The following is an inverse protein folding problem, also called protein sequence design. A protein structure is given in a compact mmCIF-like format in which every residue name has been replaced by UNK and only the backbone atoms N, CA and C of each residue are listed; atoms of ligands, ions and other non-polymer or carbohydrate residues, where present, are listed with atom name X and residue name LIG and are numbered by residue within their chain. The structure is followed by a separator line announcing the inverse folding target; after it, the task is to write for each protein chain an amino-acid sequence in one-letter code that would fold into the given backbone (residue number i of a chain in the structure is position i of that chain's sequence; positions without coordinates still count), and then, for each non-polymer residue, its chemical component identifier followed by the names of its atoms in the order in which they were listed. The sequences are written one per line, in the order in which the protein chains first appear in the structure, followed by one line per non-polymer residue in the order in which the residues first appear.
data_IF_171230235612
#
_entry.id   IF_171230235612
#
_cell.length_a   1.000
_cell.length_b   1.000
_cell.length_c   1.000
_cell.angle_alpha   90.00
_cell.angle_beta   90.00
_cell.angle_gamma   90.00
#
_symmetry.space_group_name_H-M   'P 1'
#
loop_
_entity.id
_entity.type
_entity.pdbx_description
1 polymer ?
#
# COMPACT_ATOMS: atom_id res chain seq x y z
N UNK A 1 -4.29 31.04 -7.97
CA UNK A 1 -3.42 30.05 -8.00
C UNK A 1 -3.12 30.01 -6.04
N UNK A 2 -2.41 30.96 -5.84
CA UNK A 2 -2.02 31.34 -4.03
C UNK A 2 -3.18 30.89 -3.35
N UNK A 3 -4.19 30.68 -3.40
CA UNK A 3 -5.38 30.34 -2.13
C UNK A 3 -5.30 28.70 -2.22
N UNK A 4 -4.96 28.24 -2.75
CA UNK A 4 -5.32 26.55 -3.16
C UNK A 4 -4.05 25.92 -2.48
N UNK A 5 -3.16 26.56 -2.65
CA UNK A 5 -1.55 26.03 -2.38
C UNK A 5 -1.70 26.04 -0.70
N UNK A 6 -2.23 27.28 -0.31
CA UNK A 6 -2.05 27.60 1.34
C UNK A 6 -3.11 27.28 1.96
N UNK A 7 -4.12 26.55 1.14
CA UNK A 7 -5.42 25.64 1.50
C UNK A 7 -4.53 24.25 1.67
N UNK A 8 -4.49 23.69 0.94
CA UNK A 8 -3.73 22.71 0.80
C UNK A 8 -2.77 22.07 2.13
N UNK A 9 -1.74 23.52 2.13
CA UNK A 9 -0.60 23.35 3.33
C UNK A 9 -1.97 23.09 4.56
N UNK A 10 -2.59 24.30 4.63
CA UNK A 10 -3.31 23.63 5.77
C UNK A 10 -4.28 23.40 6.41
N UNK A 11 -4.52 22.30 5.41
CA UNK A 11 -5.35 21.48 5.58
C UNK A 11 -4.25 20.18 6.11
N UNK A 12 -3.26 19.88 5.68
CA UNK A 12 -1.96 18.91 5.54
C UNK A 12 -1.82 19.33 7.85
N UNK A 13 -1.64 20.51 7.79
CA UNK A 13 -0.98 20.86 9.32
C UNK A 13 -2.38 20.47 10.14
N UNK A 14 -3.62 20.92 9.45
CA UNK A 14 -4.64 20.75 10.53
C UNK A 14 -5.09 18.83 10.78
N UNK A 15 -4.39 17.99 9.57
CA UNK A 15 -4.74 16.52 9.65
C UNK A 15 -3.37 15.87 10.68
N UNK A 16 -2.46 16.98 10.82
CA UNK A 16 -1.29 16.42 11.50
C UNK A 16 -1.71 16.61 12.86
N UNK A 17 -2.71 17.78 13.33
CA UNK A 17 -2.69 18.64 14.60
C UNK A 17 -3.78 17.51 14.94
N UNK A 18 -5.00 17.12 14.16
CA UNK A 18 -6.24 16.44 14.93
C UNK A 18 -5.63 15.12 15.22
N UNK A 19 -4.86 14.09 14.28
CA UNK A 19 -4.43 13.34 14.32
C UNK A 19 -2.95 13.03 15.40
N UNK A 20 -2.28 13.37 15.54
CA UNK A 20 -0.99 13.28 16.27
C UNK A 20 -1.19 13.44 17.26
N UNK A 21 -2.42 13.52 18.40
CA UNK A 21 -2.31 14.02 20.10
C UNK A 21 -2.95 12.64 20.04
N UNK A 22 -3.48 11.89 18.94
CA UNK A 22 -4.35 10.59 18.89
C UNK A 22 -2.97 9.20 19.14
N UNK A 23 -2.31 9.75 17.70
CA UNK A 23 -0.62 9.04 17.38
C UNK A 23 0.25 8.71 18.82
N UNK A 24 0.54 9.99 19.46
CA UNK A 24 1.16 10.39 20.80
C UNK A 24 0.80 9.24 22.04
N UNK A 25 -0.93 9.06 21.88
CA UNK A 25 -1.77 8.50 22.97
C UNK A 25 -1.41 7.19 22.90
N UNK A 26 -1.88 6.43 21.62
CA UNK A 26 -1.45 5.25 21.10
C UNK A 26 -0.64 4.25 21.48
N UNK A 27 0.81 5.33 21.07
CA UNK A 27 2.15 5.44 20.98
C UNK A 27 2.81 5.02 22.46
N UNK A 28 2.21 6.17 23.41
CA UNK A 28 2.62 6.20 24.76
C UNK A 28 2.00 5.52 25.58
N UNK A 29 0.86 4.56 25.48
CA UNK A 29 0.04 3.38 25.67
C UNK A 29 0.62 1.79 25.38
N UNK A 30 1.33 2.00 24.49
CA UNK A 30 2.00 0.93 23.74
C UNK A 30 3.33 1.13 23.64
N UNK A 31 4.20 1.64 24.79
CA UNK A 31 5.68 1.87 24.37
C UNK A 31 6.57 0.66 23.85
N UNK A 32 7.41 0.56 22.90
CA UNK A 32 8.13 -0.37 21.92
C UNK A 32 9.18 -1.41 23.02
N UNK A 33 9.09 -1.09 24.49
CA UNK A 33 9.73 -2.00 25.48
C UNK A 33 8.35 -3.07 25.74
N UNK A 34 7.14 -2.55 25.71
CA UNK A 34 6.24 -3.60 26.44
C UNK A 34 5.25 -3.88 25.46
N UNK A 35 5.34 -3.96 23.98
CA UNK A 35 4.52 -3.94 22.14
C UNK A 35 4.48 -5.42 22.46
N UNK A 36 5.47 -6.19 22.86
CA UNK A 36 5.59 -7.64 22.08
C UNK A 36 4.41 -8.82 22.63
N UNK A 37 3.44 -8.72 23.59
CA UNK A 37 2.30 -9.08 24.17
C UNK A 37 1.44 -8.57 23.46
N UNK A 38 1.40 -7.95 22.43
CA UNK A 38 0.35 -6.97 21.43
C UNK A 38 0.73 -6.90 20.14
N UNK A 39 2.12 -7.57 19.77
CA UNK A 39 2.60 -7.05 18.38
C UNK A 39 3.95 -7.31 17.93
N UNK A 40 4.39 -7.98 17.49
CA UNK A 40 5.79 -8.01 16.40
C UNK A 40 6.32 -7.52 16.18
N UNK A 41 5.37 -6.93 14.97
CA UNK A 41 6.00 -6.20 13.98
C UNK A 41 6.80 -4.96 14.15
N UNK A 42 6.47 -4.47 14.95
CA UNK A 42 7.83 -3.01 15.15
C UNK A 42 9.26 -3.55 15.79
N UNK A 43 9.05 -4.91 16.96
CA UNK A 43 10.08 -5.13 17.54
C UNK A 43 10.85 -6.07 16.55
N UNK A 44 10.05 -6.86 15.20
CA UNK A 44 10.86 -7.69 14.27
C UNK A 44 11.35 -6.25 13.44
N UNK A 45 10.66 -5.57 13.11
CA UNK A 45 12.01 -4.89 12.00
C UNK A 45 12.62 -3.63 12.74
N UNK A 46 12.72 -3.93 14.05
CA UNK A 46 13.89 -3.43 14.87
C UNK A 46 15.15 -4.50 14.91
N UNK A 47 15.11 -5.69 14.72
CA UNK A 47 15.82 -6.86 14.24
C UNK A 47 16.40 -6.78 12.79
N UNK A 48 15.40 -5.91 11.89
CA UNK A 48 16.37 -6.27 10.22
C UNK A 48 17.22 -4.98 10.44
N UNK A 49 16.33 -3.67 11.23
CA UNK A 49 17.85 -2.89 11.08
C UNK A 49 18.86 -2.77 11.93
N UNK A 50 18.83 -3.38 12.95
CA UNK A 50 19.79 -3.09 14.42
C UNK A 50 21.26 -4.18 13.11
N UNK A 51 20.34 -5.11 12.74
CA UNK A 51 21.06 -6.68 11.97
C UNK A 51 22.17 -6.08 11.13
N UNK A 52 21.27 -4.82 10.08
CA UNK A 52 21.94 -3.73 9.28
C UNK A 52 23.10 -2.76 9.17
N UNK A 53 22.61 -2.23 10.97
CA UNK A 53 23.50 -1.21 11.27
C UNK A 53 24.76 -1.78 11.60
N UNK A 54 24.95 -2.83 12.11
CA UNK A 54 25.78 -3.67 12.76
C UNK A 54 26.35 -5.05 11.67
N UNK A 55 26.34 -4.75 10.87
CA UNK A 55 26.72 -5.72 9.25
C UNK A 55 26.66 -6.92 9.91
N UNK A 56 25.10 -7.16 10.17
CA UNK A 56 25.07 -8.69 10.51
C UNK A 56 24.17 -9.05 9.16
N UNK A 57 23.87 -10.60 8.91
CA UNK A 57 23.04 -10.64 8.16
C UNK A 57 21.77 -10.64 8.32
N UNK A 58 21.14 -9.69 7.59
CA UNK A 58 19.77 -9.51 7.56
C UNK A 58 18.78 -10.43 8.22
N UNK A 59 18.40 -11.44 6.37
CA UNK A 59 17.92 -12.12 5.95
C UNK A 59 18.12 -13.77 7.16
N UNK A 60 18.01 -14.03 8.30
CA UNK A 60 18.16 -14.64 9.04
C UNK A 60 17.24 -15.32 10.03
N UNK A 61 17.01 -16.21 10.45
CA UNK A 61 15.78 -16.32 11.86
C UNK A 61 15.86 -16.18 12.18
N UNK A 62 14.91 -15.31 12.64
CA UNK A 62 14.67 -14.07 13.56
C UNK A 62 13.99 -14.71 15.38
N UNK A 63 14.31 -14.99 16.55
CA UNK A 63 13.96 -15.13 17.76
C UNK A 63 13.13 -13.96 18.16
N UNK A 64 12.07 -13.92 18.52
CA UNK A 64 11.48 -13.30 19.15
C UNK A 64 10.04 -13.56 20.33
N UNK A 65 10.07 -13.04 21.62
CA UNK A 65 9.01 -13.34 22.60
C UNK A 65 8.98 -15.10 22.33
N UNK A 66 10.36 -16.15 22.39
CA UNK A 66 9.90 -17.35 22.39
C UNK A 66 10.14 -17.90 21.15
N UNK A 67 9.19 -18.16 20.06
CA UNK A 67 9.33 -18.21 18.97
C UNK A 67 10.38 -18.24 17.97
N UNK A 68 10.34 -18.83 16.56
CA UNK A 68 11.46 -18.61 15.54
C UNK A 68 10.56 -18.38 14.35
N UNK A 69 11.13 -17.29 13.05
CA UNK A 69 10.28 -17.09 11.80
C UNK A 69 11.71 -16.98 11.21
N UNK A 70 11.30 -17.64 9.83
CA UNK A 70 12.71 -16.51 8.91
C UNK A 70 11.80 -15.15 7.97
N UNK A 71 12.80 -14.47 7.86
CA UNK A 71 12.50 -12.98 7.52
C UNK A 71 11.89 -13.03 6.24
N UNK A 72 10.38 -12.53 6.37
CA UNK A 72 9.46 -12.13 5.04
C UNK A 72 9.87 -11.03 4.64
N UNK A 73 10.05 -10.26 5.42
CA UNK A 73 9.90 -8.96 5.27
C UNK A 73 10.50 -8.11 3.80
N UNK A 74 10.26 -7.62 2.96
CA UNK A 74 11.25 -7.08 1.53
C UNK A 74 11.75 -5.72 2.03
N UNK A 75 13.10 -5.04 1.70
CA UNK A 75 13.69 -4.28 2.05
C UNK A 75 12.97 -2.47 2.54
N UNK A 76 12.18 -2.55 1.62
CA UNK A 76 10.71 -1.37 1.21
C UNK A 76 10.13 -1.22 2.76
N UNK A 77 9.98 -2.43 3.24
CA UNK A 77 9.24 -2.56 4.51
C UNK A 77 9.89 -2.36 5.46
N UNK A 78 11.44 -2.77 5.77
CA UNK A 78 12.07 -2.15 7.21
C UNK A 78 13.77 -1.06 6.83
N UNK A 79 14.18 -1.32 5.85
CA UNK A 79 15.31 -0.41 5.54
C UNK A 79 14.82 1.47 5.99
N UNK A 80 13.45 1.53 4.89
CA UNK A 80 13.27 3.58 5.81
C UNK A 80 13.35 3.53 7.00
N UNK A 81 13.33 2.81 8.20
CA UNK A 81 13.68 2.84 8.97
C UNK A 81 14.77 3.01 10.06
N UNK A 82 15.51 2.45 8.93
CA UNK A 82 17.19 3.01 9.46
C UNK A 82 17.13 4.37 10.48
N UNK A 83 16.83 5.21 9.28
CA UNK A 83 17.51 6.74 9.62
C UNK A 83 16.51 7.01 11.30
N UNK A 84 15.15 6.43 11.18
CA UNK A 84 14.34 6.80 12.51
C UNK A 84 15.47 5.92 13.89
N UNK A 85 15.49 4.43 13.43
CA UNK A 85 16.77 3.81 14.69
C UNK A 85 17.67 5.07 15.29
N UNK A 86 18.58 5.08 13.87
CA UNK A 86 19.87 6.54 14.08
C UNK A 86 19.17 7.57 14.97
N UNK A 87 17.96 8.28 14.53
CA UNK A 87 17.54 9.41 15.31
C UNK A 87 16.65 9.18 17.10
N UNK A 88 16.64 7.97 16.72
CA UNK A 88 16.09 7.29 18.24
C UNK A 88 14.30 7.40 17.87
N UNK A 89 13.82 7.77 17.02
CA UNK A 89 12.37 8.55 16.76
C UNK A 89 11.92 6.83 16.34
N UNK A 90 10.88 6.65 17.31
CA UNK A 90 9.69 5.52 16.99
C UNK A 90 9.35 5.54 15.69
N UNK A 91 9.27 4.09 15.38
CA UNK A 91 9.05 3.71 13.89
C UNK A 91 7.46 3.50 13.45
N UNK A 92 6.65 3.96 14.41
CA UNK A 92 5.20 4.22 14.12
C UNK A 92 5.39 6.33 14.04
N UNK A 93 5.65 6.51 14.39
CA UNK A 93 6.46 8.20 14.30
C UNK A 93 6.13 8.55 12.54
N UNK A 94 7.61 7.71 13.04
CA UNK A 94 8.41 7.83 11.28
C UNK A 94 7.16 6.96 9.95
N UNK A 95 6.50 5.79 10.01
CA UNK A 95 5.48 5.29 8.94
C UNK A 95 4.30 6.51 9.03
N UNK A 96 3.77 6.96 10.05
CA UNK A 96 2.88 8.05 10.14
C UNK A 96 3.11 9.17 9.53
N UNK A 97 4.19 9.82 9.42
CA UNK A 97 5.09 10.97 9.03
C UNK A 97 4.96 10.95 7.65
N UNK A 98 5.18 9.64 6.64
CA UNK A 98 5.42 9.00 5.52
C UNK A 98 3.63 9.12 4.49
N UNK A 99 2.59 9.05 5.81
CA UNK A 99 1.15 9.00 5.68
C UNK A 99 0.67 10.44 5.45
N UNK A 100 1.17 11.14 6.49
CA UNK A 100 0.96 12.79 6.00
C UNK A 100 1.92 13.28 4.58
N UNK A 101 2.74 13.05 4.47
CA UNK A 101 3.30 13.43 3.32
C UNK A 101 2.65 12.96 2.02
N UNK A 102 2.15 11.44 1.87
CA UNK A 102 1.15 10.81 0.94
C UNK A 102 0.13 11.89 0.88
N UNK A 103 -0.13 12.36 2.05
CA UNK A 103 -1.56 13.25 1.87
C UNK A 103 -1.46 14.92 1.43
N UNK A 104 -0.10 14.86 1.63
CA UNK A 104 0.57 16.14 1.17
C UNK A 104 0.81 16.72 -0.41
N UNK A 105 1.20 14.96 -0.58
CA UNK A 105 1.40 14.73 -2.51
C UNK A 105 -0.18 15.03 -2.54
N UNK A 106 -0.87 14.12 -2.45
CA UNK A 106 -2.52 14.86 -2.51
C UNK A 106 -3.14 15.72 -2.86
N UNK A 107 -2.89 16.87 -1.95
CA UNK A 107 -3.53 17.98 -1.98
C UNK A 107 -2.59 19.16 -2.55
N UNK A 108 -1.19 18.52 -3.27
CA UNK A 108 -0.95 19.16 -3.96
C UNK A 108 -0.82 19.17 -5.32
N UNK A 109 -0.93 18.24 -5.47
CA UNK A 109 -2.15 17.62 -6.67
C UNK A 109 -3.04 18.34 -7.00
N UNK A 110 -4.01 18.21 -6.16
CA UNK A 110 -5.36 18.81 -6.30
C UNK A 110 -5.60 20.17 -6.28
N UNK A 111 -4.37 21.11 -5.20
CA UNK A 111 -4.11 22.29 -5.70
C UNK A 111 -4.01 23.04 -7.41
N UNK A 112 -3.42 21.84 -7.89
CA UNK A 112 -2.98 22.52 -9.21
C UNK A 112 -3.83 21.78 -10.28
N UNK A 113 -5.12 21.35 -10.12
CA UNK A 113 -6.41 21.07 -10.98
C UNK A 113 -7.41 22.18 -10.66
N UNK A 114 -8.27 22.70 -12.29
CA UNK A 114 -8.90 24.06 -12.01
C UNK A 114 -10.48 23.56 -11.93
N UNK A 115 -10.83 22.90 -10.87
CA UNK A 115 -12.10 22.37 -10.75
C UNK A 115 -13.12 23.52 -10.04
N UNK A 116 -14.35 23.70 -9.93
CA UNK A 116 -15.13 24.22 -9.26
C UNK A 116 -15.19 24.63 -7.63
N UNK A 117 -15.24 25.27 -6.97
CA UNK A 117 -15.29 25.45 -5.55
C UNK A 117 -15.74 24.26 -4.83
N UNK A 118 -16.87 23.47 -5.06
CA UNK A 118 -17.66 22.67 -4.06
C UNK A 118 -17.07 21.38 -4.31
N UNK A 119 -16.58 21.30 -5.57
CA UNK A 119 -15.83 19.66 -6.00
C UNK A 119 -14.58 19.73 -5.44
N UNK A 120 -13.89 20.89 -5.52
CA UNK A 120 -12.46 20.72 -4.66
C UNK A 120 -12.18 20.91 -3.76
N UNK A 121 -13.17 21.50 -3.09
CA UNK A 121 -13.34 21.43 -1.34
C UNK A 121 -13.96 20.27 -0.60
N UNK A 122 -14.57 19.06 -1.42
CA UNK A 122 -15.15 17.90 -1.53
C UNK A 122 -13.52 16.74 -1.38
N UNK A 123 -13.25 17.50 -2.51
CA UNK A 123 -12.02 16.64 -2.61
C UNK A 123 -11.00 16.65 -1.27
N UNK A 124 -10.77 18.40 -1.09
CA UNK A 124 -9.59 18.03 -0.40
C UNK A 124 -10.17 18.10 1.19
N UNK A 125 -11.66 17.61 2.05
CA UNK A 125 -11.71 17.86 2.76
C UNK A 125 -11.59 16.48 2.92
N UNK A 126 -12.32 15.49 1.98
CA UNK A 126 -12.18 13.89 2.24
C UNK A 126 -11.34 13.24 2.57
N UNK A 127 -10.26 12.96 2.06
CA UNK A 127 -8.94 12.71 2.76
C UNK A 127 -8.83 12.44 4.33
N UNK A 128 -8.65 13.88 4.54
CA UNK A 128 -8.29 14.61 5.91
C UNK A 128 -9.65 13.90 7.12
N UNK A 129 -10.71 13.56 6.18
CA UNK A 129 -11.98 13.13 7.45
C UNK A 129 -11.51 11.74 7.01
N UNK A 130 -11.37 10.97 5.83
CA UNK A 130 -10.82 9.55 6.11
C UNK A 130 -10.01 9.10 6.97
N UNK A 131 -8.82 10.13 6.88
CA UNK A 131 -7.38 9.79 8.10
C UNK A 131 -7.48 9.96 9.30
N UNK A 132 -8.31 11.16 9.07
CA UNK A 132 -8.97 11.47 11.03
C UNK A 132 -9.62 10.10 11.53
N UNK A 133 -10.68 9.84 11.25
CA UNK A 133 -11.39 8.35 11.62
C UNK A 133 -10.75 7.50 11.48
N UNK A 134 -10.21 7.09 10.61
CA UNK A 134 -9.18 5.87 10.50
C UNK A 134 -8.38 5.72 11.63
N UNK A 135 -7.32 7.22 12.25
CA UNK A 135 -6.85 7.22 13.39
C UNK A 135 -7.52 6.94 14.42
N UNK A 136 -9.13 7.20 14.34
CA UNK A 136 -9.94 7.38 15.75
C UNK A 136 -10.20 5.74 15.81
N UNK A 137 -10.56 5.18 14.91
CA UNK A 137 -11.67 4.19 15.13
C UNK A 137 -10.78 2.77 15.12
N UNK A 138 -9.29 2.83 14.08
CA UNK A 138 -8.51 2.07 13.84
C UNK A 138 -7.36 2.27 14.27
N UNK A 139 -7.12 2.17 15.75
CA UNK A 139 -6.06 2.77 16.86
C UNK A 139 -5.23 1.66 16.82
N UNK A 140 -5.65 0.28 16.84
CA UNK A 140 -4.46 -0.40 16.41
C UNK A 140 -3.49 -0.64 15.45
N UNK A 141 -3.88 0.10 14.14
CA UNK A 141 -3.20 0.47 13.14
C UNK A 141 -2.13 1.04 13.48
N UNK A 142 -2.29 2.29 14.40
CA UNK A 142 -1.50 3.23 14.66
C UNK A 142 -0.73 2.78 15.84
N UNK A 143 -1.05 1.79 17.16
CA UNK A 143 -0.03 1.42 17.81
C UNK A 143 0.46 0.32 17.34
N UNK A 144 0.26 -0.29 16.37
CA UNK A 144 0.55 -1.87 16.67
C UNK A 144 1.16 -2.03 15.21
N UNK A 145 1.20 -1.43 14.53
CA UNK A 145 1.84 -1.53 12.81
C UNK A 145 2.66 -0.03 12.18
N UNK A 146 3.21 -0.55 11.04
CA UNK A 146 3.93 0.38 10.90
C UNK A 146 3.55 0.71 9.15
N UNK A 147 2.40 0.21 9.13
CA UNK A 147 1.42 0.10 7.73
C UNK A 147 1.64 1.75 6.63
N UNK A 148 0.97 2.39 8.11
CA UNK A 148 1.04 3.73 7.13
C UNK A 148 2.69 4.39 6.26
N UNK A 149 3.70 3.71 6.25
CA UNK A 149 4.74 3.72 5.39
C UNK A 149 4.15 3.42 4.05
N UNK A 150 3.59 2.01 3.79
CA UNK A 150 3.02 1.81 3.12
C UNK A 150 1.77 2.35 2.11
N UNK A 151 1.05 3.58 3.17
CA UNK A 151 0.33 3.74 2.59
C UNK A 151 1.11 5.67 2.02
N UNK A 152 1.90 5.88 2.30
CA UNK A 152 2.68 6.82 1.69
C UNK A 152 3.02 6.67 0.48
N UNK A 153 3.91 5.48 0.04
CA UNK A 153 4.32 4.88 -1.54
C UNK A 153 3.45 4.38 -1.99
N UNK A 154 1.82 4.30 -1.95
CA UNK A 154 1.24 3.86 -2.71
C UNK A 154 0.84 5.19 -3.37
N UNK A 155 0.65 6.31 -1.75
CA UNK A 155 0.09 7.98 -2.38
C UNK A 155 1.30 8.05 -3.42
N UNK A 156 2.70 8.32 -3.07
CA UNK A 156 3.27 8.26 -4.31
C UNK A 156 3.44 7.65 -5.74
N UNK A 157 3.06 6.87 -5.38
CA UNK A 157 2.77 5.36 -7.10
C UNK A 157 1.44 6.30 -7.66
N UNK A 158 0.96 6.63 -7.05
CA UNK A 158 -0.50 7.39 -7.27
C UNK A 158 -0.10 8.52 -8.34
N UNK A 159 0.26 9.33 -7.46
CA UNK A 159 0.84 10.43 -8.55
C UNK A 159 1.77 10.37 -9.55
N UNK A 160 2.66 9.71 -9.34
CA UNK A 160 3.76 9.44 -10.19
C UNK A 160 3.12 8.89 -11.49
N UNK A 161 1.50 7.78 -11.22
CA UNK A 161 1.32 7.16 -12.37
C UNK A 161 0.47 7.99 -13.01
N UNK A 162 0.26 9.41 -12.52
CA UNK A 162 -0.36 10.73 -12.93
C UNK A 162 0.31 11.95 -13.71
N UNK A 163 1.45 11.69 -13.25
CA UNK A 163 2.92 12.38 -13.69
C UNK A 163 3.31 11.36 -14.83
N UNK A 164 4.20 12.12 -15.68
CA UNK A 164 4.95 11.55 -17.33
C UNK A 164 6.68 11.55 -16.34
N UNK A 165 6.91 11.57 -15.44
CA UNK A 165 8.30 11.74 -15.35
C UNK A 165 8.41 9.79 -15.04
N UNK A 166 9.72 9.63 -15.90
CA UNK A 166 10.62 7.95 -15.74
C UNK A 166 10.82 7.91 -14.44
N UNK A 167 11.32 8.76 -13.44
CA UNK A 167 12.29 8.58 -12.39
C UNK A 167 11.20 8.73 -11.47
N UNK A 168 10.16 9.20 -11.01
CA UNK A 168 9.17 9.40 -10.40
C UNK A 168 8.59 7.75 -10.51
N UNK A 169 7.82 7.86 -11.50
CA UNK A 169 7.14 6.31 -11.73
C UNK A 169 7.94 4.87 -11.62
N UNK A 170 9.42 5.06 -11.98
CA UNK A 170 10.52 3.99 -11.34
C UNK A 170 10.94 3.84 -9.80
N UNK A 171 10.88 5.20 -9.45
CA UNK A 171 10.99 4.79 -7.93
C UNK A 171 10.30 4.53 -7.54
N UNK A 172 8.71 5.06 -7.54
CA UNK A 172 7.09 4.87 -6.99
C UNK A 172 7.27 3.14 -6.87
N UNK A 173 7.38 2.87 -8.05
CA UNK A 173 7.30 1.32 -8.27
C UNK A 173 8.08 0.43 -7.50
N UNK A 174 9.48 0.85 -7.73
CA UNK A 174 10.12 0.04 -6.54
C UNK A 174 9.90 0.17 -5.11
N UNK A 175 9.52 0.94 -4.69
CA UNK A 175 9.11 1.39 -3.50
C UNK A 175 7.97 0.27 -2.87
N UNK A 176 7.19 0.30 -3.72
CA UNK A 176 5.71 -0.52 -3.80
C UNK A 176 5.86 -1.78 -4.05
N UNK A 177 6.83 -2.38 -5.11
CA UNK A 177 7.04 -3.63 -4.85
C UNK A 177 7.91 -4.52 -4.32
N UNK A 178 9.58 -3.35 -3.74
CA UNK A 178 10.02 -3.71 -2.53
C UNK A 178 9.22 -3.39 -1.02
N UNK A 179 8.23 -3.12 -1.12
CA UNK A 179 7.35 -3.18 0.29
C UNK A 179 6.45 -4.31 0.72
N UNK A 180 5.79 -4.46 -0.72
CA UNK A 180 4.25 -5.67 -0.86
C UNK A 180 4.48 -6.55 -2.07
N UNK A 181 4.71 -7.55 -2.47
CA UNK A 181 4.35 -8.17 -3.88
C UNK A 181 3.00 -7.98 -4.18
N UNK A 182 2.17 -7.27 -3.25
CA UNK A 182 0.51 -7.14 -4.14
C UNK A 182 0.52 -6.31 -5.39
N UNK A 183 2.00 -5.76 -6.08
CA UNK A 183 1.66 -5.67 -7.42
C UNK A 183 1.96 -6.34 -8.50
N UNK A 184 2.31 -7.44 -8.27
CA UNK A 184 3.34 -8.40 -8.85
C UNK A 184 2.12 -8.59 -10.34
N UNK A 185 1.12 -9.01 -9.85
CA UNK A 185 0.03 -9.39 -11.37
C UNK A 185 -0.49 -8.04 -12.13
N UNK A 186 -0.41 -6.90 -11.56
CA UNK A 186 -0.73 -5.85 -12.44
C UNK A 186 0.44 -5.07 -12.87
N UNK A 187 1.30 -4.94 -12.72
CA UNK A 187 2.79 -4.71 -13.38
C UNK A 187 2.76 -5.64 -15.16
N UNK A 188 2.41 -6.23 -15.61
CA UNK A 188 2.47 -6.57 -16.98
C UNK A 188 1.44 -5.69 -17.87
N UNK A 189 0.10 -5.30 -17.12
CA UNK A 189 -0.85 -4.61 -17.49
C UNK A 189 -0.26 -3.02 -17.32
N UNK A 190 0.46 -2.61 -16.60
CA UNK A 190 0.81 -1.33 -16.56
C UNK A 190 2.00 -1.14 -17.46
N UNK A 191 3.05 -2.00 -17.37
CA UNK A 191 3.78 -1.89 -18.68
C UNK A 191 3.39 -1.84 -20.33
N UNK A 192 2.34 -2.30 -20.39
CA UNK A 192 1.51 -2.26 -21.60
C UNK A 192 1.12 -1.03 -21.56
N UNK A 193 0.77 -0.10 -20.65
CA UNK A 193 -0.17 1.16 -20.97
C UNK A 193 0.79 2.26 -20.97
N UNK A 194 2.33 2.09 -20.12
CA UNK A 194 3.07 2.80 -20.58
C UNK A 194 3.68 2.76 -22.33
N UNK A 195 3.87 1.69 -22.71
CA UNK A 195 4.16 1.20 -23.68
C UNK A 195 3.39 1.85 -24.72
N UNK A 196 2.00 2.17 -24.90
CA UNK A 196 0.99 2.49 -25.56
C UNK A 196 0.99 3.98 -25.46
N UNK A 197 1.31 4.78 -24.04
CA UNK A 197 1.38 6.08 -24.28
C UNK A 197 3.13 6.87 -25.06
N UNK A 198 4.16 5.99 -24.47
CA UNK A 198 5.43 6.33 -25.61
C UNK A 198 6.38 5.03 -25.14
N UNK A 199 6.60 4.66 -25.90
CA UNK A 199 7.55 3.05 -26.27
C UNK A 199 9.03 3.61 -25.48
N UNK A 200 9.54 4.54 -25.58
CA UNK A 200 10.46 4.93 -24.97
C UNK A 200 10.43 5.12 -23.67
N UNK A 201 9.85 6.32 -22.74
CA UNK A 201 9.77 6.32 -21.85
C UNK A 201 9.02 4.78 -20.97
N UNK A 202 8.25 4.21 -21.42
CA UNK A 202 8.12 2.92 -20.70
C UNK A 202 9.60 1.98 -20.76
N UNK A 203 10.46 1.82 -21.72
CA UNK A 203 11.48 0.70 -21.66
C UNK A 203 12.33 1.68 -20.50
N UNK A 204 12.48 3.23 -20.70
CA UNK A 204 13.37 3.59 -19.43
C UNK A 204 12.84 3.64 -18.25
N UNK A 205 11.65 3.13 -17.94
CA UNK A 205 11.07 3.43 -16.39
C UNK A 205 11.42 1.64 -16.30
N UNK A 206 10.84 0.80 -16.81
CA UNK A 206 10.83 -0.46 -16.68
C UNK A 206 12.76 -1.05 -16.44
N UNK A 207 12.84 -0.38 -17.27
CA UNK A 207 14.55 -0.37 -16.97
C UNK A 207 15.47 -0.22 -15.68
N UNK A 208 14.95 1.55 -15.77
CA UNK A 208 15.26 1.82 -14.41
C UNK A 208 14.17 1.29 -12.83
N UNK A 209 13.23 0.60 -12.93
CA UNK A 209 12.69 0.11 -11.64
C UNK A 209 13.61 -1.28 -11.56
N UNK A 210 13.89 -2.02 -13.24
CA UNK A 210 14.25 -3.51 -12.68
C UNK A 210 16.01 -3.02 -12.47
N UNK A 211 17.08 -2.27 -12.59
CA UNK A 211 18.31 -2.08 -12.01
C UNK A 211 17.72 -1.47 -10.60
N UNK A 212 17.28 -0.57 -10.44
CA UNK A 212 17.03 -0.11 -9.14
C UNK A 212 16.41 -1.12 -7.83
N UNK A 213 15.93 -2.26 -8.73
CA UNK A 213 15.19 -2.98 -7.83
C UNK A 213 16.42 -4.31 -7.08
N UNK A 214 17.01 -4.87 -8.55
CA UNK A 214 18.34 -5.52 -8.21
C UNK A 214 19.19 -5.05 -7.73
N UNK A 215 19.50 -3.64 -7.71
CA UNK A 215 20.43 -2.79 -6.71
C UNK A 215 19.93 -3.02 -5.57
N UNK A 216 19.20 -2.74 -4.68
CA UNK A 216 18.68 -2.40 -3.63
C UNK A 216 18.28 -4.08 -3.18
N UNK A 217 17.87 -4.87 -3.59
CA UNK A 217 17.26 -6.38 -3.07
C UNK A 217 18.55 -7.35 -3.41
N UNK A 218 19.26 -7.36 -4.51
CA UNK A 218 20.60 -8.28 -4.40
C UNK A 218 21.73 -8.17 -3.67
N UNK A 219 21.59 -7.29 -2.88
CA UNK A 219 22.45 -7.46 -2.11
C UNK A 219 22.61 -8.11 -0.25
N UNK A 220 21.20 -8.24 -0.71
CA UNK A 220 20.54 -8.87 0.73
C UNK A 220 20.39 -10.30 0.47
N UNK A 221 20.33 -11.14 -0.96
CA UNK A 221 20.26 -12.01 -1.35
C UNK A 221 21.22 -13.13 -1.55
N UNK A 222 22.27 -12.51 -1.54
CA UNK A 222 23.62 -12.69 -2.01
C UNK A 222 24.16 -14.13 -1.34
N UNK A 223 23.84 -14.14 0.07
CA UNK A 223 24.37 -15.03 0.87
C UNK A 223 23.14 -16.38 0.47
N UNK A 224 22.10 -15.89 0.40
CA UNK A 224 20.58 -16.60 0.37
C UNK A 224 19.75 -16.85 -0.39
N UNK A 225 19.88 -16.85 -1.93
CA UNK A 225 19.21 -16.76 -3.02
C UNK A 225 17.51 -17.35 -2.57
N UNK A 226 17.21 -18.34 -2.04
CA UNK A 226 16.47 -19.11 -1.70
C UNK A 226 15.07 -18.52 -0.42
N UNK A 227 15.89 -17.91 0.65
CA UNK A 227 15.52 -17.21 2.06
C UNK A 227 14.34 -16.58 1.71
N UNK A 228 13.83 -15.74 0.62
CA UNK A 228 12.25 -15.41 0.83
C UNK A 228 10.83 -16.46 -0.12
N UNK A 229 11.34 -17.98 -0.55
CA UNK A 229 10.68 -18.85 -1.40
C UNK A 229 10.52 -19.80 0.25
N UNK A 230 11.68 -19.40 1.26
CA UNK A 230 11.59 -20.32 2.52
C UNK A 230 10.38 -20.22 3.17
N UNK A 231 10.70 -18.61 3.23
CA UNK A 231 9.93 -17.85 4.50
C UNK A 231 8.60 -17.97 3.92
N UNK A 232 8.43 -17.61 2.23
CA UNK A 232 6.86 -17.91 1.65
C UNK A 232 6.32 -19.01 2.44
N UNK A 233 7.15 -20.55 2.14
CA UNK A 233 6.38 -21.69 2.77
C UNK A 233 6.39 -21.60 4.00
N UNK A 234 7.08 -20.99 5.23
CA UNK A 234 7.09 -21.36 5.82
C UNK A 234 5.58 -20.37 6.73
N UNK A 235 5.50 -18.98 5.93
CA UNK A 235 4.06 -18.22 6.35
C UNK A 235 2.92 -19.20 5.51
N UNK A 236 3.10 -20.13 5.40
CA UNK A 236 1.83 -20.93 4.89
C UNK A 236 1.78 -21.87 5.93
N UNK A 237 2.71 -22.41 6.94
CA UNK A 237 2.21 -23.24 8.22
C UNK A 237 1.77 -21.94 9.02
N UNK A 238 2.27 -20.74 9.34
CA UNK A 238 1.97 -19.49 10.00
C UNK A 238 0.13 -19.57 10.22
N UNK A 239 0.15 -19.55 8.72
CA UNK A 239 -1.60 -19.23 8.10
C UNK A 239 -2.28 -20.36 8.95
N UNK A 240 -2.08 -21.45 8.91
CA UNK A 240 -2.57 -23.03 8.89
C UNK A 240 -2.72 -22.70 10.86
N UNK A 241 -1.72 -22.59 11.06
CA UNK A 241 -1.47 -22.24 12.63
C UNK A 241 -2.52 -21.40 13.01
N UNK A 242 -2.79 -19.98 12.32
CA UNK A 242 -3.72 -18.98 12.77
C UNK A 242 -5.24 -19.60 12.46
N UNK A 243 -5.57 -20.75 11.17
CA UNK A 243 -6.72 -21.44 10.72
C UNK A 243 -6.98 -22.14 11.77
N UNK A 244 -6.40 -22.98 12.66
CA UNK A 244 -6.11 -24.64 13.32
C UNK A 244 -6.13 -23.85 15.26
N UNK A 245 -5.62 -22.94 15.49
CA UNK A 245 -5.33 -23.56 16.88
C UNK A 245 -4.99 -22.39 17.90
N UNK A 246 -6.10 -20.99 17.54
CA UNK A 246 -6.21 -20.30 18.45
C UNK A 246 -7.70 -20.22 19.62
N UNK A 247 -7.69 -21.55 20.33
CA UNK A 247 -8.60 -21.76 21.22
C UNK A 247 -8.99 -20.92 22.13
N UNK A 248 -8.01 -19.81 22.79
CA UNK A 248 -7.66 -19.03 23.51
C UNK A 248 -8.32 -17.42 23.15
N UNK A 249 -8.16 -17.18 21.40
CA UNK A 249 -8.46 -16.25 20.94
C UNK A 249 -9.63 -16.66 20.14
N UNK A 250 -10.77 -16.96 20.32
CA UNK A 250 -11.51 -17.86 19.49
C UNK A 250 -13.02 -16.75 19.89
N UNK A 251 -12.97 -15.87 18.67
CA UNK A 251 -14.83 -15.69 18.34
C UNK A 251 -16.22 -16.25 18.57
N UNK A 252 -16.19 -17.24 19.83
CA UNK A 252 -17.61 -18.00 19.77
C UNK A 252 -17.16 -19.28 18.89
N UNK A 253 -15.68 -20.05 19.12
CA UNK A 253 -14.91 -21.01 18.83
C UNK A 253 -14.81 -21.29 17.43
N UNK A 254 -14.44 -19.95 16.53
CA UNK A 254 -14.08 -19.48 15.54
C UNK A 254 -12.73 -18.80 15.31
N UNK A 255 -11.55 -18.94 14.54
CA UNK A 255 -10.31 -18.29 14.24
C UNK A 255 -10.63 -16.86 14.72
N UNK A 256 -10.46 -16.24 15.37
CA UNK A 256 -10.52 -14.72 15.10
C UNK A 256 -10.19 -13.51 14.17
N UNK A 257 -8.62 -14.05 13.84
CA UNK A 257 -8.17 -13.41 12.73
C UNK A 257 -8.89 -13.62 11.20
N UNK A 258 -9.49 -14.99 11.31
CA UNK A 258 -10.21 -15.28 9.77
C UNK A 258 -11.51 -14.18 9.88
N UNK A 259 -12.61 -14.35 10.59
CA UNK A 259 -13.68 -13.97 10.95
C UNK A 259 -14.05 -12.22 11.37
N UNK A 260 -13.09 -11.45 12.08
CA UNK A 260 -12.81 -9.86 12.45
C UNK A 260 -12.63 -9.25 11.33
N UNK A 261 -11.60 -9.83 10.72
CA UNK A 261 -11.41 -9.15 9.25
C UNK A 261 -11.94 -8.71 8.33
N UNK A 262 -11.20 -7.94 7.11
CA UNK A 262 -12.60 -7.62 5.89
C UNK A 262 -11.87 -8.16 4.98
N UNK A 263 -12.58 -9.25 4.83
CA UNK A 263 -12.27 -10.42 3.44
C UNK A 263 -13.46 -11.20 3.46
N UNK A 264 -12.80 -12.46 2.46
CA UNK A 264 -13.76 -13.70 2.04
C UNK A 264 -12.98 -14.68 2.65
N UNK A 265 -11.90 -14.97 3.43
CA UNK A 265 -11.77 -16.02 3.71
C UNK A 265 -12.30 -16.56 4.69
N UNK A 266 -13.66 -16.21 5.56
CA UNK A 266 -14.41 -16.76 6.04
C UNK A 266 -15.67 -17.72 5.25
N UNK A 267 -15.93 -17.67 4.46
CA UNK A 267 -16.74 -18.06 3.42
C UNK A 267 -15.83 -19.27 3.08
N UNK A 268 -14.60 -19.51 2.78
CA UNK A 268 -13.66 -20.94 2.77
C UNK A 268 -13.72 -21.81 3.97
N UNK A 269 -13.52 -20.95 5.33
CA UNK A 269 -13.79 -21.88 6.28
C UNK A 269 -14.49 -23.09 6.60
N UNK A 270 -14.18 -23.96 6.82
CA UNK A 270 -14.83 -25.61 6.61
C UNK A 270 -14.38 -26.20 8.06
N UNK A 271 -13.72 -25.83 9.08
CA UNK A 271 -13.31 -25.56 10.40
C UNK A 271 -12.09 -26.43 10.62
N UNK A 272 -11.29 -26.46 11.48
CA UNK A 272 -9.94 -26.74 11.42
C UNK A 272 -8.82 -28.00 10.81
N UNK A 273 -9.63 -28.92 10.75
CA UNK A 273 -9.36 -30.05 10.28
C UNK A 273 -9.26 -30.10 8.98
N UNK A 274 -10.45 -29.28 7.98
CA UNK A 274 -10.02 -28.90 6.54
C UNK A 274 -9.18 -27.46 6.15
N UNK A 275 -8.84 -27.07 7.32
CA UNK A 275 -8.44 -25.87 6.89
C UNK A 275 -7.07 -25.61 5.63
N UNK A 276 -6.27 -26.84 5.69
CA UNK A 276 -5.13 -26.71 4.71
C UNK A 276 -5.30 -26.65 3.56
N UNK A 277 -6.74 -27.94 3.07
CA UNK A 277 -7.20 -27.93 1.91
C UNK A 277 -8.12 -26.54 1.43
N UNK A 278 -8.81 -25.58 2.87
CA UNK A 278 -9.26 -24.78 2.82
C UNK A 278 -8.85 -23.19 1.97
N UNK A 279 -7.41 -23.19 2.88
CA UNK A 279 -6.51 -22.18 2.49
C UNK A 279 -6.16 -22.71 0.99
N UNK A 280 -5.79 -23.67 0.18
CA UNK A 280 -5.02 -24.01 -0.90
C UNK A 280 -6.13 -23.40 -1.93
N UNK A 281 -7.81 -24.07 -1.61
CA UNK A 281 -8.53 -23.81 -2.69
C UNK A 281 -8.58 -21.99 -2.09
N UNK A 282 -8.62 -21.00 -1.76
CA UNK A 282 -8.80 -20.04 -1.50
C UNK A 282 -6.98 -19.06 -1.95
N UNK A 283 -6.26 -20.05 -1.88
CA UNK A 283 -5.01 -19.39 -2.77
C UNK A 283 -5.21 -19.56 -4.44
N UNK A 284 -5.64 -20.82 -4.76
CA UNK A 284 -5.99 -20.69 -5.91
C UNK A 284 -7.17 -19.75 -6.52
N UNK A 285 -8.21 -19.62 -5.93
CA UNK A 285 -8.99 -18.51 -6.17
C UNK A 285 -8.51 -16.95 -6.57
N UNK A 286 -7.83 -16.75 -5.27
CA UNK A 286 -7.14 -15.70 -4.99
C UNK A 286 -6.52 -15.32 -6.31
N UNK A 287 -5.34 -15.96 -6.66
CA UNK A 287 -4.52 -15.82 -7.64
C UNK A 287 -5.39 -16.08 -8.99
N UNK A 288 -6.29 -16.52 -9.22
CA UNK A 288 -7.15 -16.64 -10.71
C UNK A 288 -7.87 -15.51 -10.47
N UNK A 289 -8.32 -14.92 -9.73
CA UNK A 289 -9.44 -13.20 -9.61
C UNK A 289 -8.27 -12.62 -9.74
N UNK A 290 -7.42 -12.41 -9.17
CA UNK A 290 -5.94 -11.38 -8.96
C UNK A 290 -5.63 -11.17 -11.00
N UNK A 291 -5.15 -12.02 -11.24
CA UNK A 291 -5.29 -12.20 -12.92
C UNK A 291 -6.00 -12.12 -13.48
N UNK A 292 -7.20 -12.25 -13.13
CA UNK A 292 -8.42 -11.87 -14.66
C UNK A 292 -8.75 -10.19 -14.33
N UNK A 293 -8.42 -9.54 -13.19
CA UNK A 293 -8.80 -8.32 -12.70
C UNK A 293 -8.17 -7.70 -14.04
N UNK A 294 -6.51 -7.59 -13.74
CA UNK A 294 -5.74 -6.91 -15.36
C UNK A 294 -5.83 -6.94 -16.30
N UNK A 295 -6.10 -8.34 -16.77
CA UNK A 295 -6.42 -9.29 -17.62
C UNK A 295 -8.06 -8.79 -18.60
N UNK A 296 -8.71 -8.40 -17.85
CA UNK A 296 -10.02 -8.12 -18.38
C UNK A 296 -9.90 -6.74 -18.49
N UNK A 297 -9.27 -5.83 -17.75
CA UNK A 297 -9.30 -4.15 -17.38
C UNK A 297 -8.34 -4.32 -19.08
N UNK A 298 -6.97 -4.82 -19.68
CA UNK A 298 -6.27 -5.23 -20.99
C UNK A 298 -7.35 -4.77 -22.36
N UNK A 299 -8.06 -5.98 -21.66
CA UNK A 299 -9.46 -6.38 -22.73
C UNK A 299 -10.43 -5.58 -22.93
N UNK A 300 -10.96 -4.73 -21.94
CA UNK A 300 -11.57 -3.85 -22.28
C UNK A 300 -11.31 -2.16 -22.31
N UNK A 301 -10.09 -2.14 -22.07
CA UNK A 301 -9.28 -1.07 -22.56
C UNK A 301 -8.59 -1.11 -23.97
N UNK A 302 -8.05 -2.10 -24.57
CA UNK A 302 -7.43 -2.31 -25.80
C UNK A 302 -8.23 -2.07 -27.01
N UNK A 303 -9.50 -1.97 -27.63
CA UNK A 303 -10.24 -1.53 -28.31
C UNK A 303 -10.46 0.33 -28.38
N UNK A 304 -10.31 0.44 -26.76
CA UNK A 304 -10.82 1.82 -26.58
C UNK A 304 -9.33 2.91 -26.40
N UNK A 305 -8.10 1.87 -26.91
CA UNK A 305 -7.28 2.31 -26.24
C UNK A 305 -6.51 4.40 -26.63
N UNK A 306 -7.46 4.59 -28.08
CA UNK A 306 -6.79 5.63 -28.87
C UNK A 306 -8.27 6.74 -28.19
N UNK A 307 -8.89 6.63 -27.00
CA UNK A 307 -9.89 7.77 -26.42
C UNK A 307 -9.79 7.72 -25.25
N UNK A 308 -9.11 6.87 -24.23
CA UNK A 308 -9.00 6.50 -22.84
C UNK A 308 -7.86 6.70 -22.52
N UNK A 309 -7.55 7.82 -21.48
CA UNK A 309 -5.89 7.69 -21.04
C UNK A 309 -5.37 6.95 -20.28
N UNK A 310 -4.40 6.31 -20.81
CA UNK A 310 -3.73 5.50 -20.55
C UNK A 310 -3.36 5.30 -18.62
N UNK A 311 -3.11 6.92 -18.23
CA UNK A 311 -3.10 7.02 -16.78
C UNK A 311 -4.02 6.84 -15.79
N UNK A 312 -5.46 7.62 -16.32
CA UNK A 312 -6.18 7.19 -15.78
C UNK A 312 -7.07 5.46 -15.32
N UNK A 313 -6.83 4.72 -16.69
CA UNK A 313 -6.85 3.35 -16.57
C UNK A 313 -5.78 2.70 -15.75
N UNK A 314 -4.75 3.24 -15.27
CA UNK A 314 -3.59 2.37 -14.80
C UNK A 314 -4.23 2.29 -12.83
N UNK A 315 -4.80 3.97 -13.11
CA UNK A 315 -5.24 4.42 -11.66
C UNK A 315 -6.58 3.19 -10.92
N UNK A 316 -7.28 3.45 -12.13
CA UNK A 316 -8.73 2.34 -11.97
C UNK A 316 -8.36 1.46 -12.26
N UNK A 317 -7.58 0.34 -12.63
CA UNK A 317 -7.25 -0.96 -12.75
C UNK A 317 -6.44 -1.27 -11.30
N UNK A 318 -5.12 -0.83 -10.95
CA UNK A 318 -5.05 -0.81 -9.75
C UNK A 318 -5.98 -0.79 -8.67
N UNK A 319 -6.25 -0.30 -9.04
CA UNK A 319 -8.06 -0.16 -7.73
C UNK A 319 -8.33 -0.97 -7.49
N UNK A 320 -9.27 -1.43 -8.65
CA UNK A 320 -10.01 -2.63 -8.89
C UNK A 320 -8.77 -3.98 -8.32
N UNK A 321 -7.66 -3.75 -8.94
CA UNK A 321 -6.62 -5.11 -8.15
C UNK A 321 -6.52 -4.72 -6.78
N UNK A 322 -6.23 -4.52 -6.15
CA UNK A 322 -5.77 -4.17 -4.87
C UNK A 322 -7.16 -4.35 -4.12
N UNK A 323 -8.36 -3.95 -3.95
CA UNK A 323 -10.07 -4.09 -3.89
C UNK A 323 -9.81 -5.39 -4.03
N UNK A 324 -10.06 -6.06 -4.84
CA UNK A 324 -9.90 -8.11 -5.18
C UNK A 324 -8.79 -8.60 -4.47
N UNK A 325 -7.41 -8.34 -4.23
CA UNK A 325 -6.02 -8.70 -4.01
C UNK A 325 -6.56 -8.80 -2.47
N UNK A 326 -7.13 -7.47 -1.57
CA UNK A 326 -7.23 -7.41 -0.03
C UNK A 326 -8.77 -8.38 0.53
N UNK A 327 -9.74 -8.30 -0.46
CA UNK A 327 -10.91 -9.30 0.01
C UNK A 327 -10.30 -10.92 -0.21
N UNK A 328 -9.15 -10.96 -1.25
CA UNK A 328 -9.29 -12.74 -1.08
C UNK A 328 -7.99 -13.09 -0.26
N UNK A 329 -7.56 -12.08 0.83
CA UNK A 329 -6.17 -12.93 1.47
C UNK A 329 -6.77 -13.74 2.51
N UNK A 330 -5.77 -14.64 2.88
CA UNK A 330 -5.85 -15.72 3.61
C UNK A 330 -6.06 -15.25 5.20
N UNK A 331 -5.38 -14.20 5.24
CA UNK A 331 -5.96 -13.74 6.57
C UNK A 331 -6.40 -12.43 6.84
N UNK A 332 -7.48 -11.71 6.57
CA UNK A 332 -7.85 -10.68 6.47
C UNK A 332 -7.87 -9.52 7.45
N UNK A 333 -6.28 -9.27 7.83
CA UNK A 333 -5.70 -8.07 8.48
C UNK A 333 -6.33 -6.71 8.08
N UNK A 334 -7.34 -6.01 8.87
CA UNK A 334 -8.17 -4.64 8.54
C UNK A 334 -7.31 -3.81 8.30
N UNK A 335 -6.43 -3.88 8.85
CA UNK A 335 -5.20 -2.57 8.69
C UNK A 335 -4.36 -2.83 7.48
N UNK A 336 -4.78 -3.93 6.96
CA UNK A 336 -4.30 -4.07 4.83
C UNK A 336 -5.41 -3.88 4.34
N UNK A 337 -6.96 -3.60 4.44
CA UNK A 337 -7.75 -2.94 3.74
C UNK A 337 -7.66 -1.78 3.32
N UNK A 338 -6.76 -1.11 4.41
CA UNK A 338 -6.71 0.79 4.63
C UNK A 338 -5.78 1.38 3.24
N UNK A 339 -5.12 0.51 2.73
CA UNK A 339 -4.37 0.65 1.82
C UNK A 339 -5.60 0.89 0.60
N UNK A 340 -6.76 -0.08 -0.01
CA UNK A 340 -7.18 0.14 -0.62
C UNK A 340 -8.42 1.48 -0.43
N UNK A 341 -8.64 2.11 0.64
CA UNK A 341 -9.44 3.27 0.63
C UNK A 341 -8.24 4.00 0.72
N UNK A 342 -7.38 4.49 0.82
CA UNK A 342 -6.21 5.19 0.36
C UNK A 342 -5.65 5.57 -1.32
N UNK A 343 -5.75 4.65 -1.47
CA UNK A 343 -5.96 4.65 -3.12
C UNK A 343 -7.01 5.19 -3.95
N UNK A 344 -8.39 4.76 -2.97
CA UNK A 344 -9.41 5.73 -3.56
C UNK A 344 -9.44 7.38 -3.32
N UNK A 345 -9.00 7.93 -3.12
CA UNK A 345 -8.24 9.16 -3.00
C UNK A 345 -8.08 9.36 -4.14
N UNK A 346 -7.18 9.16 -4.72
CA UNK A 346 -6.60 9.43 -5.71
C UNK A 346 -7.65 8.67 -7.24
N UNK A 347 -8.23 7.73 -6.83
CA UNK A 347 -9.35 7.50 -8.08
C UNK A 347 -10.68 8.34 -8.01
N UNK A 348 -10.48 9.23 -6.87
CA UNK A 348 -11.66 10.31 -7.15
C UNK A 348 -11.41 11.67 -7.44
N UNK A 349 -9.84 11.64 -7.10
CA UNK A 349 -9.08 12.86 -8.32
C UNK A 349 -9.05 12.72 -9.16
N UNK A 350 -8.68 11.78 -9.79
CA UNK A 350 -9.01 11.61 -11.81
C UNK A 350 -9.35 11.58 -12.10
N UNK A 351 -11.38 11.21 -11.27
CA UNK A 351 -12.67 11.90 -11.65
C UNK A 351 -12.38 13.17 -11.80
N UNK A 352 -12.68 13.85 -12.51
CA UNK A 352 -12.83 15.07 -12.09
C UNK A 352 -13.61 15.57 -13.94
N UNK A 353 -15.11 16.27 -13.19
CA UNK A 353 -15.69 16.76 -14.18
C UNK A 353 -14.90 18.14 -14.97
N UNK A 354 -14.88 17.88 -15.97
CA UNK A 354 -13.94 19.12 -16.71
C UNK A 354 -14.72 20.04 -17.10
N UNK A 355 -14.17 21.77 -16.75
CA UNK A 355 -14.78 22.72 -16.96
C UNK A 355 -15.52 22.82 -18.17
N UNK A 356 -17.18 22.92 -18.33
CA UNK A 356 -17.67 23.12 -19.51
C UNK A 356 -17.17 24.25 -20.60
N UNK A 357 -16.16 24.60 -20.56
CA UNK A 357 -16.00 25.90 -20.96
C UNK A 357 -14.58 25.50 -22.62
N UNK A 358 -14.23 24.53 -22.55
CA UNK A 358 -13.83 23.90 -23.70
C UNK A 358 -14.61 23.90 -24.97
N UNK A 359 -16.06 23.92 -25.14
CA UNK A 359 -16.91 23.60 -26.11
C UNK A 359 -17.62 24.61 -26.20
N UNK A 360 -16.84 26.19 -26.30
CA UNK A 360 -17.30 27.58 -26.23
C UNK A 360 -16.51 27.89 -27.64
N UNK A 361 -14.91 27.71 -27.26
CA UNK A 361 -13.50 28.29 -27.90
C UNK A 361 -13.56 27.65 -29.19
N UNK A 362 -13.77 26.30 -29.60
CA UNK A 362 -13.78 25.58 -30.59
C UNK A 362 -14.97 25.87 -31.96
N UNK A 363 -16.23 26.19 -31.50
CA UNK A 363 -17.46 26.89 -31.95
C UNK A 363 -17.57 28.41 -32.20
N UNK A 364 -16.42 28.71 -31.66
CA UNK A 364 -15.95 30.07 -32.32
C UNK A 364 -15.33 30.38 -33.07
N UNK A 365 -13.98 29.48 -33.41
CA UNK A 365 -13.24 29.44 -34.08
C UNK A 365 -13.51 29.07 -35.73
N UNK A 366 -14.42 28.64 -35.93
CA UNK A 366 -15.73 27.66 -36.70
C UNK A 366 -16.51 28.82 -37.74
N UNK A 367 -16.69 29.96 -36.94
CA UNK A 367 -17.22 30.76 -37.66
C UNK A 367 -16.72 32.10 -38.39
N UNK A 368 -15.46 32.04 -38.02
CA UNK A 368 -14.57 33.25 -38.61
C UNK A 368 -13.78 33.27 -40.16
#
# INVERSE_FOLDING_TARGET
MGWTKAFALGAVVLSILLTGGVVAKQIALYPVTDLLPHSDIVPALQVYTSRFLTGQSVYTEITLAGYRFLPNYPPFQWLPFVPAELLGIDYRWFAMGAWWAGLALYQWQLARLRLRWPEWLLKAVLPLLVLHFMVLTERQVVAFTVESLIFGYYALLAVALLQRSVALRASALVLCVLSRYSLALWLPLYALLLWHENPRQAWRTVLLAVVLAVVIFVPFLWHDPTIFFRAQLENYNITLDEWQNHIEDTLHGWPRHVFTGVGLAPWWYRGAEAAPNSISQLQIVHFTVCAAVPLLFGLWWWPRRERLDSRIVAVLSLKAYLVVFYAFLIVPYVYLAVLSLVWSWFVVLALSVPKANHARSSMAESIG
#
